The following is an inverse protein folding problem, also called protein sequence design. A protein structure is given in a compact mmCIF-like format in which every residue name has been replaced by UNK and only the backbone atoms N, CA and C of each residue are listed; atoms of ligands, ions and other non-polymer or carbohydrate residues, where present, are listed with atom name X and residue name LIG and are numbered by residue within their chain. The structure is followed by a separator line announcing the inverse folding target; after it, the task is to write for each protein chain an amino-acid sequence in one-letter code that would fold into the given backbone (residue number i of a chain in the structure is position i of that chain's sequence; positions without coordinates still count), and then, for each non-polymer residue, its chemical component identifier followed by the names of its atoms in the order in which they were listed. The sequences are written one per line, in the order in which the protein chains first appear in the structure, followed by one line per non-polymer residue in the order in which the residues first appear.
data_IF_492745200955
#
_entry.id   IF_492745200955
#
_cell.length_a   1.000
_cell.length_b   1.000
_cell.length_c   1.000
_cell.angle_alpha   90.00
_cell.angle_beta   90.00
_cell.angle_gamma   90.00
#
_symmetry.space_group_name_H-M   'P 1'
#
loop_
_entity.id
_entity.type
_entity.pdbx_description
1 polymer ?
#
# COMPACT_ATOMS: atom_id res chain seq x y z
N UNK A 1 2.63 4.08 -16.69
CA UNK A 1 2.54 3.44 -15.25
C UNK A 1 3.54 2.97 -14.44
N UNK A 2 4.49 3.28 -14.28
CA UNK A 2 5.52 2.08 -13.69
C UNK A 2 5.25 1.40 -12.94
N UNK A 3 4.26 2.40 -11.63
CA UNK A 3 3.69 1.68 -10.29
C UNK A 3 2.55 1.78 -10.81
N UNK A 4 2.01 0.55 -10.25
CA UNK A 4 0.26 0.66 -10.64
C UNK A 4 -0.47 0.09 -9.19
N UNK A 5 -1.59 0.23 -9.04
CA UNK A 5 -2.29 -0.54 -7.95
C UNK A 5 -2.41 0.96 -6.42
N UNK A 6 -3.47 1.52 -6.42
CA UNK A 6 -3.59 2.61 -5.06
C UNK A 6 -3.11 1.98 -3.67
N UNK A 7 -2.76 1.02 -3.31
CA UNK A 7 -2.10 0.88 -1.93
C UNK A 7 -0.60 0.83 -2.46
N UNK A 8 -0.24 0.49 -3.78
CA UNK A 8 1.66 0.48 -4.26
C UNK A 8 1.67 2.05 -4.83
N UNK A 9 0.82 2.40 -5.47
CA UNK A 9 1.20 4.25 -5.10
C UNK A 9 1.39 4.87 -4.22
N UNK A 10 0.55 4.71 -3.21
CA UNK A 10 0.52 5.51 -2.00
C UNK A 10 1.94 5.01 -1.19
N UNK A 11 2.27 3.84 -0.85
CA UNK A 11 3.25 3.08 -0.07
C UNK A 11 4.65 3.67 -0.79
N UNK A 12 4.36 3.44 -2.11
CA UNK A 12 5.72 3.81 -3.26
C UNK A 12 6.26 5.84 -3.07
N UNK A 13 5.10 6.19 -2.94
CA UNK A 13 5.15 7.66 -2.44
C UNK A 13 5.63 8.68 -1.59
N UNK A 14 5.24 7.55 -0.48
CA UNK A 14 5.73 7.79 1.18
C UNK A 14 7.11 7.70 1.40
N UNK A 15 7.44 6.58 0.43
CA UNK A 15 8.64 5.74 0.83
C UNK A 15 9.63 6.55 0.18
N UNK A 16 9.55 6.95 -1.13
CA UNK A 16 10.39 7.47 -2.55
C UNK A 16 10.33 9.19 -1.03
N UNK A 17 9.40 10.04 -0.74
CA UNK A 17 10.03 11.06 -0.03
C UNK A 17 10.99 10.32 1.13
N UNK A 18 10.55 9.46 2.14
CA UNK A 18 11.23 9.09 3.15
C UNK A 18 12.54 9.19 2.77
N UNK A 19 12.94 8.11 1.56
CA UNK A 19 14.30 7.83 1.04
C UNK A 19 15.03 9.34 0.54
N UNK A 20 13.85 10.66 -0.04
CA UNK A 20 14.50 11.96 -0.33
C UNK A 20 15.21 12.55 0.81
N UNK A 21 14.35 12.44 2.10
CA UNK A 21 14.88 13.06 3.18
C UNK A 21 16.22 12.24 3.81
N UNK A 22 15.81 11.05 3.42
CA UNK A 22 17.20 10.22 4.26
C UNK A 22 18.49 10.85 3.89
N UNK A 23 18.13 11.01 2.33
CA UNK A 23 19.61 11.53 1.50
C UNK A 23 19.91 13.50 1.81
N UNK A 24 19.20 14.12 3.04
CA UNK A 24 19.33 15.34 3.10
C UNK A 24 20.41 15.50 4.12
N UNK A 25 21.76 15.13 3.89
CA UNK A 25 22.74 15.21 4.77
C UNK A 25 22.38 16.34 5.49
N UNK A 26 22.40 17.72 5.25
CA UNK A 26 22.11 18.78 5.43
C UNK A 26 21.10 19.62 5.85
N UNK A 27 20.62 19.93 6.42
CA UNK A 27 19.04 20.59 6.68
C UNK A 27 19.02 21.64 7.64
N UNK A 28 19.64 22.92 7.41
CA UNK A 28 19.97 24.24 7.89
C UNK A 28 18.65 24.42 8.62
N UNK A 29 17.52 24.24 7.95
CA UNK A 29 15.96 24.59 8.21
C UNK A 29 15.12 24.43 9.67
N UNK A 30 14.52 24.89 10.30
CA UNK A 30 13.81 24.39 11.50
C UNK A 30 13.12 23.47 11.17
N UNK A 31 12.63 22.74 12.76
CA UNK A 31 11.64 21.66 12.76
C UNK A 31 10.13 22.37 12.13
N UNK A 32 10.06 23.34 11.98
CA UNK A 32 8.56 23.86 11.05
C UNK A 32 9.00 23.92 9.71
N UNK A 33 10.04 24.21 8.95
CA UNK A 33 10.73 24.32 7.80
C UNK A 33 10.87 22.97 7.16
N UNK A 34 11.08 21.61 8.17
CA UNK A 34 10.85 20.44 7.60
C UNK A 34 9.66 19.79 7.71
N UNK A 35 9.00 20.37 8.67
CA UNK A 35 7.46 19.71 8.00
C UNK A 35 6.79 20.65 7.34
N UNK A 36 7.11 21.94 6.75
CA UNK A 36 6.24 22.51 5.71
C UNK A 36 7.19 21.55 4.65
N UNK A 37 8.38 21.30 4.59
CA UNK A 37 8.91 20.58 3.14
C UNK A 37 8.29 19.23 2.87
N UNK A 38 7.70 18.48 4.08
CA UNK A 38 7.20 17.00 3.94
C UNK A 38 5.93 17.56 3.29
N UNK A 39 5.00 18.34 3.96
CA UNK A 39 4.04 18.63 3.83
C UNK A 39 4.07 19.05 2.07
N UNK A 40 4.12 19.96 1.50
CA UNK A 40 4.66 20.39 0.43
C UNK A 40 4.83 19.07 -0.35
N UNK A 41 5.70 18.43 -0.36
CA UNK A 41 6.04 17.37 -0.58
C UNK A 41 4.78 16.54 -0.57
N UNK A 42 4.40 16.13 0.03
CA UNK A 42 3.16 15.15 0.06
C UNK A 42 1.82 15.94 -0.82
N UNK A 43 1.88 16.92 -0.94
CA UNK A 43 1.01 17.49 -1.65
C UNK A 43 1.04 17.13 -3.25
N UNK A 44 2.53 17.55 -3.40
CA UNK A 44 2.92 17.72 -4.83
C UNK A 44 2.54 16.21 -5.18
N UNK A 45 2.82 14.97 -4.44
CA UNK A 45 2.67 13.55 -4.89
C UNK A 45 1.34 13.52 -4.80
N UNK A 46 0.39 13.84 -4.21
CA UNK A 46 -1.06 13.77 -4.66
C UNK A 46 -1.66 14.05 -5.86
N UNK A 47 -0.72 15.35 -6.42
CA UNK A 47 -1.25 15.94 -7.38
C UNK A 47 -0.91 14.99 -8.44
N UNK A 48 -0.25 13.78 -8.39
CA UNK A 48 0.63 13.22 -9.56
C UNK A 48 -0.82 12.23 -10.29
N UNK A 49 -1.65 12.26 -9.19
CA UNK A 49 -2.74 10.80 -9.36
C UNK A 49 -3.85 11.29 -8.57
N UNK A 50 -4.49 12.10 -9.03
CA UNK A 50 -5.63 12.72 -7.67
C UNK A 50 -6.61 11.45 -7.23
N UNK A 51 -6.82 10.97 -8.59
CA UNK A 51 -8.06 9.84 -8.32
C UNK A 51 -7.61 8.39 -7.09
N UNK A 52 -6.34 9.02 -6.97
CA UNK A 52 -5.78 7.20 -6.25
C UNK A 52 -6.19 7.93 -4.68
N UNK A 53 -7.14 7.85 -3.91
CA UNK A 53 -7.84 8.00 -2.83
C UNK A 53 -6.48 7.69 -1.55
N UNK A 54 -6.29 6.05 -1.75
CA UNK A 54 -5.41 5.94 -0.87
C UNK A 54 -3.95 6.57 -0.85
N UNK A 55 -3.63 7.59 -2.08
CA UNK A 55 -2.13 8.67 -1.78
C UNK A 55 -2.91 9.55 -1.30
N UNK A 56 -4.30 9.80 -1.41
CA UNK A 56 -4.54 11.29 -0.12
C UNK A 56 -4.65 10.93 1.15
N UNK A 57 -5.12 9.44 1.05
CA UNK A 57 -5.06 9.12 2.95
C UNK A 57 -4.06 8.74 3.52
N UNK A 58 -2.93 8.33 2.69
CA UNK A 58 -1.57 8.34 2.89
C UNK A 58 -1.09 9.62 3.02
N UNK A 59 -0.83 10.53 2.39
CA UNK A 59 -0.91 11.81 2.70
C UNK A 59 -1.10 12.67 4.13
N UNK A 60 -2.58 12.61 4.28
CA UNK A 60 -3.23 12.97 5.60
C UNK A 60 -2.61 12.21 6.39
N UNK A 61 -2.46 11.42 6.77
CA UNK A 61 -2.14 10.73 7.73
C UNK A 61 -0.69 10.82 8.22
N UNK A 62 0.24 10.80 7.17
CA UNK A 62 1.56 11.04 7.43
C UNK A 62 1.44 12.63 8.24
N UNK A 63 0.74 13.63 7.18
CA UNK A 63 0.44 15.34 7.59
C UNK A 63 0.25 15.04 9.10
N UNK A 64 -1.00 14.11 9.72
CA UNK A 64 -1.06 14.38 10.81
C UNK A 64 0.54 13.96 11.84
N UNK A 65 0.87 12.75 11.63
CA UNK A 65 2.31 12.38 12.25
C UNK A 65 3.24 13.44 12.59
N UNK A 66 2.96 14.56 11.41
CA UNK A 66 4.35 15.53 11.20
C UNK A 66 3.94 16.50 12.28
N UNK A 67 2.89 17.15 12.39
CA UNK A 67 2.14 17.42 12.77
C UNK A 67 2.07 17.64 14.54
N UNK A 68 2.22 16.39 15.13
CA UNK A 68 2.37 15.92 16.58
C UNK A 68 3.31 15.43 16.88
N UNK A 69 4.12 15.00 16.01
CA UNK A 69 5.51 15.35 16.78
C UNK A 69 6.11 16.69 16.71
N UNK A 70 5.97 17.87 15.96
CA UNK A 70 6.69 19.05 15.69
C UNK A 70 6.12 20.04 17.47
N UNK A 71 4.86 19.12 17.97
CA UNK A 71 4.90 19.74 19.27
C UNK A 71 5.71 19.61 20.16
N UNK A 72 6.46 18.27 20.04
CA UNK A 72 7.44 17.69 21.01
C UNK A 72 8.91 17.56 20.36
N UNK A 73 9.22 17.16 19.17
CA UNK A 73 10.17 17.07 18.77
C UNK A 73 11.47 18.67 18.92
N UNK A 74 12.50 17.72 18.99
CA UNK A 74 13.96 19.11 19.47
C UNK A 74 14.63 19.67 18.16
N UNK A 75 14.57 19.11 17.18
CA UNK A 75 15.24 19.32 15.37
C UNK A 75 14.22 18.97 14.52
N UNK A 76 15.00 19.43 13.44
CA UNK A 76 14.52 19.27 12.25
C UNK A 76 14.68 17.41 11.76
N UNK A 77 15.66 16.81 12.61
CA UNK A 77 16.16 15.62 11.89
C UNK A 77 15.21 14.75 12.68
N UNK A 78 14.75 15.20 13.99
CA UNK A 78 13.48 14.16 14.63
C UNK A 78 12.53 14.04 13.70
N UNK A 79 11.92 15.54 13.40
CA UNK A 79 10.39 15.66 12.23
C UNK A 79 10.70 14.24 10.77
N UNK A 80 12.06 14.18 10.36
CA UNK A 80 12.38 13.48 9.20
C UNK A 80 12.37 11.77 10.07
N UNK A 81 12.62 11.62 10.91
CA UNK A 81 12.72 10.37 11.44
C UNK A 81 11.25 9.90 11.74
N UNK A 82 10.75 10.49 12.18
CA UNK A 82 9.27 10.33 12.47
C UNK A 82 8.89 9.88 11.38
N UNK A 83 8.62 10.94 10.56
CA UNK A 83 8.02 10.67 9.15
C UNK A 83 8.61 9.08 8.39
N UNK A 84 9.71 9.00 8.76
CA UNK A 84 10.25 7.80 7.80
C UNK A 84 9.86 6.54 9.17
N UNK A 85 10.11 6.42 10.35
CA UNK A 85 9.37 5.25 10.79
C UNK A 85 7.77 5.09 10.02
N UNK A 86 6.82 6.27 10.70
CA UNK A 86 5.62 6.41 10.01
C UNK A 86 5.33 5.62 8.26
N UNK A 87 5.80 6.04 7.43
CA UNK A 87 6.50 5.41 6.20
C UNK A 87 6.81 3.93 6.19
N UNK A 88 7.55 3.77 6.94
CA UNK A 88 7.86 1.73 6.86
C UNK A 88 6.50 1.26 7.66
N UNK A 89 5.73 1.71 8.59
CA UNK A 89 4.76 1.37 9.67
C UNK A 89 3.90 1.06 8.45
N UNK A 90 3.84 2.14 7.34
CA UNK A 90 2.74 1.82 6.80
C UNK A 90 2.80 0.70 5.87
N UNK A 91 4.03 0.74 4.78
CA UNK A 91 4.24 -0.29 4.27
C UNK A 91 4.16 -1.58 5.22
N UNK A 92 4.41 -2.17 6.59
CA UNK A 92 3.97 -3.24 7.43
C UNK A 92 2.73 -3.39 6.79
N UNK A 93 1.59 -2.11 7.85
CA UNK A 93 0.21 -2.00 7.76
C UNK A 93 -0.27 -2.75 6.66
N UNK A 94 0.37 -2.32 5.02
CA UNK A 94 -0.36 -2.59 4.30
C UNK A 94 -0.30 -4.00 3.98
N UNK A 95 1.15 -4.82 4.23
CA UNK A 95 1.53 -6.53 4.73
C UNK A 95 0.64 -7.38 5.55
N UNK A 96 0.62 -6.50 6.50
CA UNK A 96 -0.38 -7.03 7.44
C UNK A 96 -2.14 -7.45 7.05
N UNK A 97 -2.38 -5.95 6.61
CA UNK A 97 -3.78 -6.22 6.32
C UNK A 97 -4.44 -7.16 4.90
N UNK A 98 -2.88 -6.65 3.86
CA UNK A 98 -3.59 -7.68 2.66
C UNK A 98 -3.37 -9.36 2.99
N UNK A 99 -2.41 -9.74 4.01
CA UNK A 99 -2.66 -11.05 4.66
C UNK A 99 -3.54 -11.31 5.09
N UNK A 100 -4.11 -10.13 5.90
CA UNK A 100 -5.94 -10.47 7.05
C UNK A 100 -6.95 -10.71 6.20
N UNK A 101 -6.99 -9.82 4.68
CA UNK A 101 -7.79 -9.95 3.84
C UNK A 101 -7.92 -11.20 3.14
N UNK A 102 -7.10 -11.78 3.08
CA UNK A 102 -6.58 -13.21 2.61
C UNK A 102 -7.22 -14.05 3.36
N UNK A 103 -6.99 -13.78 4.57
CA UNK A 103 -7.18 -15.14 5.50
C UNK A 103 -8.79 -15.15 5.84
N UNK A 104 -9.31 -13.86 6.47
CA UNK A 104 -10.40 -13.41 6.37
C UNK A 104 -11.54 -14.11 5.57
N UNK A 105 -11.66 -13.88 3.61
CA UNK A 105 -11.84 -14.06 2.88
C UNK A 105 -11.79 -15.46 2.66
N UNK A 106 -10.98 -16.35 2.81
CA UNK A 106 -10.72 -17.89 2.73
C UNK A 106 -11.55 -18.37 3.53
N UNK A 107 -11.32 -17.91 5.02
CA UNK A 107 -12.70 -18.74 5.72
C UNK A 107 -13.88 -18.26 5.85
N UNK A 108 -14.24 -17.25 5.24
CA UNK A 108 -15.61 -17.17 4.99
C UNK A 108 -16.31 -17.33 3.59
N UNK A 109 -15.31 -17.94 2.67
CA UNK A 109 -15.74 -18.53 1.63
C UNK A 109 -15.88 -19.97 2.20
N UNK A 110 -15.30 -20.58 2.81
CA UNK A 110 -15.40 -21.64 3.44
C UNK A 110 -16.35 -22.45 4.18
N UNK A 111 -16.41 -21.17 4.88
CA UNK A 111 -17.85 -21.24 5.76
C UNK A 111 -19.23 -21.19 5.29
N UNK A 112 -18.98 -20.69 4.18
CA UNK A 112 -20.94 -20.26 3.20
C UNK A 112 -20.69 -21.65 1.95
N UNK A 113 -19.53 -21.89 1.66
CA UNK A 113 -19.46 -22.73 0.39
C UNK A 113 -19.08 -24.41 0.88
N UNK A 114 -19.84 -25.19 2.04
CA UNK A 114 -19.74 -26.03 2.70
C UNK A 114 -19.90 -26.97 1.50
N UNK A 115 -20.86 -27.58 0.59
CA UNK A 115 -21.38 -27.98 -0.41
C UNK A 115 -20.03 -28.49 -1.18
N UNK A 116 -18.69 -28.12 -0.97
CA UNK A 116 -17.44 -28.19 -2.32
C UNK A 116 -16.57 -27.89 -1.24
N UNK A 117 -15.91 -29.20 -1.79
CA UNK A 117 -14.49 -29.62 -0.83
C UNK A 117 -13.41 -28.95 -1.31
N UNK A 118 -13.36 -28.02 -2.58
CA UNK A 118 -12.77 -27.54 -3.30
C UNK A 118 -13.32 -26.27 -4.33
N UNK A 119 -13.04 -25.12 -4.57
CA UNK A 119 -13.55 -24.00 -5.09
C UNK A 119 -12.47 -23.45 -6.46
N UNK A 120 -14.02 -22.97 -7.13
CA UNK A 120 -13.14 -22.46 -8.51
C UNK A 120 -13.25 -20.68 -8.14
N UNK A 121 -12.27 -20.13 -8.47
CA UNK A 121 -12.58 -18.85 -8.28
C UNK A 121 -12.40 -17.92 -9.73
N UNK A 122 -13.34 -17.11 -9.83
CA UNK A 122 -12.93 -16.30 -10.92
C UNK A 122 -12.20 -14.69 -10.22
N UNK A 123 -11.34 -14.24 -10.98
CA UNK A 123 -10.91 -12.81 -10.36
C UNK A 123 -10.77 -11.99 -11.79
N UNK A 124 -10.85 -10.35 -11.63
CA UNK A 124 -10.91 -9.40 -12.44
C UNK A 124 -9.85 -8.52 -12.16
N UNK A 125 -9.42 -7.74 -13.18
CA UNK A 125 -8.43 -6.60 -13.05
C UNK A 125 -6.96 -7.91 -12.10
N UNK A 126 -5.96 -6.76 -12.14
CA UNK A 126 -4.87 -6.86 -10.83
C UNK A 126 -5.03 -6.31 -9.60
N UNK A 127 -5.31 -7.25 -8.46
CA UNK A 127 -5.23 -7.06 -7.26
C UNK A 127 -4.36 -7.44 -6.19
N UNK A 128 -3.09 -8.07 -7.11
CA UNK A 128 -2.13 -9.27 -6.63
C UNK A 128 -0.99 -8.29 -6.17
N UNK A 129 0.03 -8.73 -5.48
CA UNK A 129 1.41 -7.79 -4.93
C UNK A 129 2.20 -7.13 -5.80
N UNK A 130 1.56 -6.80 -6.92
CA UNK A 130 2.00 -5.80 -8.11
C UNK A 130 0.89 -4.56 -8.06
N UNK A 131 -0.01 -4.55 -7.23
CA UNK A 131 -0.96 -3.72 -7.03
C UNK A 131 -0.70 -3.20 -5.50
N UNK A 132 0.03 -4.00 -4.77
CA UNK A 132 -0.36 -3.93 -2.92
C UNK A 132 1.49 -3.99 -2.52
N UNK A 133 1.34 -3.39 -1.48
CA UNK A 133 2.94 -3.88 -1.16
C UNK A 133 3.23 -4.81 -1.02
N UNK A 134 2.30 -6.21 -0.95
CA UNK A 134 2.83 -7.40 -1.41
C UNK A 134 1.20 -8.35 -0.88
N UNK A 135 1.28 -9.64 -1.30
CA UNK A 135 0.23 -10.43 -0.96
C UNK A 135 -1.07 -9.78 -1.82
N UNK A 136 -1.18 -8.97 -1.75
CA UNK A 136 -2.78 -8.37 -2.94
C UNK A 136 -3.79 -8.45 -2.14
N UNK A 137 -4.59 -8.61 -2.15
CA UNK A 137 -6.31 -8.33 -1.98
C UNK A 137 -7.09 -9.54 -2.24
N UNK A 138 -7.88 -9.09 -3.42
CA UNK A 138 -8.83 -10.42 -3.73
C UNK A 138 -7.84 -11.47 -4.19
N UNK A 139 -6.54 -11.48 -5.02
CA UNK A 139 -5.84 -12.91 -5.09
C UNK A 139 -4.78 -13.25 -3.81
N UNK A 140 -4.77 -12.33 -3.03
CA UNK A 140 -4.93 -12.55 -1.32
C UNK A 140 -5.70 -13.65 -1.12
N UNK A 141 -6.53 -13.92 -1.07
CA UNK A 141 -8.00 -14.52 -0.95
C UNK A 141 -7.53 -16.02 -1.30
N UNK A 142 -7.18 -15.76 -3.03
CA UNK A 142 -6.74 -17.28 -3.64
C UNK A 142 -5.77 -17.98 -3.36
N UNK A 143 -4.82 -16.78 -2.73
CA UNK A 143 -3.35 -17.29 -2.26
C UNK A 143 -3.94 -18.03 -0.64
N UNK A 144 -4.67 -17.59 0.09
CA UNK A 144 -5.09 -18.13 1.13
C UNK A 144 -5.61 -19.73 0.57
N UNK A 145 -6.67 -19.70 0.18
CA UNK A 145 -7.82 -20.71 -0.42
C UNK A 145 -6.44 -21.75 -1.21
N UNK A 146 -5.27 -21.41 -2.08
CA UNK A 146 -3.99 -22.42 -2.18
C UNK A 146 -4.01 -22.82 -1.03
N UNK A 147 -2.85 -22.19 -0.02
CA UNK A 147 -2.07 -22.53 1.09
C UNK A 147 -3.00 -23.52 1.92
N UNK A 148 -4.28 -23.26 1.53
CA UNK A 148 -5.58 -24.47 2.74
C UNK A 148 -5.59 -25.43 1.80
N UNK A 149 -4.96 -25.60 0.82
CA UNK A 149 -5.29 -26.84 -0.16
C UNK A 149 -6.93 -27.49 -0.69
N UNK A 150 -7.57 -26.08 -0.51
CA UNK A 150 -9.62 -26.61 -0.86
C UNK A 150 -9.29 -25.07 -2.23
N UNK A 151 -8.18 -24.45 -3.28
CA UNK A 151 -8.25 -23.57 -3.96
C UNK A 151 -8.62 -25.32 -5.24
N UNK A 152 -9.28 -24.99 -6.61
CA UNK A 152 -9.25 -26.33 -7.51
C UNK A 152 -9.06 -25.46 -8.91
N UNK A 153 -9.27 -24.47 -8.72
CA UNK A 153 -8.61 -23.38 -10.02
C UNK A 153 -9.13 -22.05 -9.77
N UNK A 154 -8.26 -21.35 -9.84
CA UNK A 154 -8.50 -20.02 -10.27
C UNK A 154 -8.24 -19.57 -11.70
N UNK A 155 -9.35 -18.48 -12.31
CA UNK A 155 -9.21 -17.92 -13.63
C UNK A 155 -9.04 -16.28 -13.31
N UNK A 156 -8.65 -15.94 -14.55
CA UNK A 156 -8.42 -14.75 -14.31
C UNK A 156 -8.67 -13.96 -16.23
N UNK A 157 -9.43 -13.21 -15.80
CA UNK A 157 -10.23 -12.13 -16.70
C UNK A 157 -8.99 -11.24 -17.46
N UNK A 158 -8.88 -11.38 -19.29
CA UNK A 158 -7.64 -10.50 -19.76
C UNK A 158 -7.70 -9.05 -19.12
N UNK A 159 -8.91 -8.16 -18.43
CA UNK A 159 -8.96 -7.02 -18.32
C UNK A 159 -8.23 -6.03 -19.62
N UNK A 160 -9.27 -5.97 -20.36
CA UNK A 160 -9.17 -4.94 -21.73
C UNK A 160 -9.71 -3.94 -20.97
N UNK A 161 -9.16 -2.48 -21.47
CA UNK A 161 -7.80 -2.21 -22.66
C UNK A 161 -6.27 -2.29 -22.15
N UNK A 162 -6.28 -2.47 -20.87
CA UNK A 162 -4.87 -2.59 -20.16
C UNK A 162 -3.90 -4.03 -20.12
N UNK A 163 -5.16 -4.80 -20.08
CA UNK A 163 -4.48 -6.40 -19.92
C UNK A 163 -3.71 -6.92 -18.45
N UNK A 164 -4.35 -6.04 -17.15
CA UNK A 164 -3.38 -6.02 -16.67
C UNK A 164 -3.15 -7.16 -15.85
N UNK A 165 -3.62 -8.72 -16.07
CA UNK A 165 -3.44 -10.06 -16.03
C UNK A 165 -2.45 -10.64 -16.66
N UNK A 166 -2.41 -10.21 -18.00
CA UNK A 166 -1.46 -10.82 -19.22
C UNK A 166 0.41 -10.44 -18.94
N UNK A 167 -0.05 -9.14 -18.20
CA UNK A 167 1.29 -8.36 -17.95
C UNK A 167 2.06 -9.01 -16.53
N UNK A 168 0.94 -9.33 -16.03
CA UNK A 168 1.75 -9.43 -14.10
C UNK A 168 2.73 -10.93 -14.35
N UNK A 169 2.72 -11.58 -15.33
CA UNK A 169 3.74 -12.85 -15.08
C UNK A 169 3.58 -13.74 -14.25
N UNK A 170 2.01 -14.37 -13.98
CA UNK A 170 1.91 -15.35 -13.07
C UNK A 170 1.57 -16.44 -13.41
#
# INVERSE_FOLDING_TARGET
MVVRGAPAIAIAAALSLAVEVHNLEQFGGTLNDAASLLANKLDYLVSSRPTAVNLSDAAIKLKEVISNVVATAADAKTVFQAYKYAAEIMLQDDVASNKAIGSFGASFLRDHLKASPQLSVLTHCNTGSLATARYGTAPGVIRSLYADGILQKAYCMETRPFNQVLHSGS
#
